data_IF_228699862565
#
_entry.id   IF_228699862565
#
_cell.length_a   1.000
_cell.length_b   1.000
_cell.length_c   1.000
_cell.angle_alpha   90.00
_cell.angle_beta   90.00
_cell.angle_gamma   90.00
#
_symmetry.space_group_name_H-M   'P 1'
#
loop_
_entity.id
_entity.type
_entity.pdbx_description
1 polymer ?
#
# COMPACT_ATOMS: atom_id res chain seq x y z
N UNK A 1 -25.50 0.53 13.16
CA UNK A 1 -23.44 1.55 13.15
C UNK A 1 -23.78 2.78 13.19
N UNK A 2 -23.23 3.21 13.95
CA UNK A 2 -23.04 4.87 14.29
C UNK A 2 -22.00 5.14 12.87
N UNK A 3 -22.50 6.31 12.24
CA UNK A 3 -21.37 6.76 11.48
C UNK A 3 -20.12 7.41 11.99
N UNK A 4 -19.11 7.44 11.60
CA UNK A 4 -17.84 8.02 12.57
C UNK A 4 -17.00 7.39 11.70
N UNK A 5 -15.47 8.30 12.24
CA UNK A 5 -14.18 8.07 11.98
C UNK A 5 -13.31 6.66 12.29
N UNK A 6 -12.74 5.93 12.04
CA UNK A 6 -11.94 4.60 12.39
C UNK A 6 -10.70 4.72 12.52
N UNK A 7 -9.58 4.52 13.38
CA UNK A 7 -8.38 4.84 13.33
C UNK A 7 -7.41 3.40 12.34
N UNK A 8 -8.60 2.40 12.62
CA UNK A 8 -7.64 0.70 11.75
C UNK A 8 -7.63 1.18 10.34
N UNK A 9 -6.62 0.32 9.70
CA UNK A 9 -6.47 0.33 8.29
C UNK A 9 -7.16 -0.26 7.71
N UNK A 10 -7.39 0.62 6.69
CA UNK A 10 -8.05 -0.09 5.51
C UNK A 10 -7.85 0.28 4.32
N UNK A 11 -7.72 -0.47 3.11
CA UNK A 11 -7.55 -0.78 1.84
C UNK A 11 -8.81 -0.99 1.22
N UNK A 12 -8.77 -0.60 -0.41
CA UNK A 12 -9.62 -0.59 -1.15
C UNK A 12 -10.25 -1.85 -1.99
N UNK A 13 -9.28 -2.80 -1.52
CA UNK A 13 -9.73 -5.01 -1.87
C UNK A 13 -10.29 -4.98 -0.74
N UNK A 14 -10.72 -4.45 0.43
CA UNK A 14 -11.69 -4.77 1.21
C UNK A 14 -12.96 -4.60 1.26
N UNK A 15 -12.83 -3.64 0.39
CA UNK A 15 -14.76 -3.68 0.02
C UNK A 15 -14.87 -4.33 -0.74
N UNK A 16 -15.14 -5.10 -1.57
CA UNK A 16 -15.55 -6.24 -2.27
C UNK A 16 -15.67 -7.29 -1.02
N UNK A 17 -15.12 -8.08 -0.12
CA UNK A 17 -15.27 -9.28 1.02
C UNK A 17 -16.09 -8.48 1.75
N UNK A 18 -16.06 -6.78 2.11
CA UNK A 18 -17.34 -6.47 3.03
C UNK A 18 -18.46 -6.65 2.51
N UNK A 19 -18.65 -5.49 1.21
CA UNK A 19 -20.04 -5.97 0.47
C UNK A 19 -20.49 -7.79 0.69
N UNK A 20 -19.95 -8.55 0.00
CA UNK A 20 -20.36 -9.65 0.08
C UNK A 20 -20.91 -10.35 1.67
N UNK A 21 -19.96 -10.33 2.73
CA UNK A 21 -20.43 -10.29 3.98
C UNK A 21 -21.56 -9.84 4.12
N UNK A 22 -21.83 -8.48 4.17
CA UNK A 22 -23.11 -7.65 4.31
C UNK A 22 -24.25 -8.30 3.62
N UNK A 23 -24.03 -8.84 2.71
CA UNK A 23 -24.99 -9.09 1.48
C UNK A 23 -25.15 -11.27 1.86
N UNK A 24 -24.37 -11.59 3.02
CA UNK A 24 -24.60 -13.30 3.29
C UNK A 24 -24.14 -13.94 2.95
N UNK A 25 -22.89 -13.57 2.13
CA UNK A 25 -22.15 -14.62 1.24
C UNK A 25 -20.90 -14.61 1.32
N UNK A 26 -20.11 -14.94 0.99
CA UNK A 26 -18.76 -15.33 1.55
C UNK A 26 -17.69 -14.94 0.37
N UNK A 27 -17.06 -14.63 0.92
CA UNK A 27 -15.84 -13.82 0.13
C UNK A 27 -15.00 -15.23 -0.59
N UNK A 28 -14.32 -15.00 -1.84
CA UNK A 28 -13.27 -16.15 -2.48
C UNK A 28 -12.19 -16.22 -2.01
N UNK A 29 -11.06 -17.51 -1.50
CA UNK A 29 -10.34 -17.33 -1.32
C UNK A 29 -8.99 -16.47 -2.76
N UNK A 30 -9.17 -16.45 -3.07
CA UNK A 30 -8.23 -15.11 -3.89
C UNK A 30 -8.52 -13.32 -3.56
N UNK A 31 -9.62 -13.63 -2.81
CA UNK A 31 -9.70 -12.37 -1.84
C UNK A 31 -9.00 -11.52 -1.40
N UNK A 32 -7.75 -11.13 -0.78
CA UNK A 32 -6.82 -10.64 -0.24
C UNK A 32 -6.93 -9.59 1.10
N UNK A 33 -8.74 -9.08 0.44
CA UNK A 33 -8.97 -8.10 1.74
C UNK A 33 -9.80 -8.54 2.71
N UNK A 34 -9.88 -7.78 3.70
CA UNK A 34 -10.85 -8.72 5.25
C UNK A 34 -12.13 -7.29 4.85
N UNK A 35 -12.97 -7.74 6.05
CA UNK A 35 -14.22 -7.74 5.93
C UNK A 35 -14.06 -6.31 7.17
N UNK A 36 -14.54 -5.59 6.50
CA UNK A 36 -14.63 -3.48 7.60
C UNK A 36 -15.33 -3.90 8.86
N UNK A 37 -16.39 -4.59 8.78
CA UNK A 37 -17.44 -4.97 9.47
C UNK A 37 -16.69 -5.63 10.86
N UNK A 38 -15.77 -6.44 10.70
CA UNK A 38 -15.19 -7.03 11.39
C UNK A 38 -14.26 -6.59 12.28
N UNK A 39 -14.73 -6.34 13.59
CA UNK A 39 -13.77 -5.15 14.53
C UNK A 39 -12.45 -5.72 14.83
N UNK A 40 -12.68 -7.44 14.88
CA UNK A 40 -11.66 -8.10 15.38
C UNK A 40 -10.16 -8.41 14.16
N UNK A 41 -10.95 -8.44 12.83
CA UNK A 41 -10.07 -8.44 11.25
C UNK A 41 -9.50 -7.05 11.57
N UNK A 42 -9.99 -6.24 11.99
CA UNK A 42 -9.53 -4.75 11.58
C UNK A 42 -8.15 -4.28 12.63
N UNK A 43 -8.90 -5.09 14.00
CA UNK A 43 -7.91 -4.72 15.69
C UNK A 43 -6.47 -5.57 14.76
N UNK A 44 -6.31 -6.55 14.48
CA UNK A 44 -5.45 -7.59 14.11
C UNK A 44 -4.72 -7.03 12.54
N UNK A 45 -5.37 -6.58 11.99
CA UNK A 45 -4.56 -5.70 10.76
C UNK A 45 -3.57 -4.47 11.65
N UNK A 46 -2.34 -5.16 11.17
CA UNK A 46 -0.76 -4.24 11.24
C UNK A 46 -0.36 -3.10 10.72
N UNK A 47 -0.72 -3.87 8.97
CA UNK A 47 0.15 -2.92 7.90
C UNK A 47 -0.79 -3.24 6.61
N UNK A 48 -0.99 -1.75 5.46
CA UNK A 48 -1.29 -2.31 4.64
C UNK A 48 -0.51 -1.73 3.33
N UNK A 49 -0.43 -2.41 2.31
CA UNK A 49 0.27 -1.98 1.02
C UNK A 49 0.03 -2.19 -0.18
N UNK A 50 0.51 -1.84 -1.10
CA UNK A 50 0.19 -1.57 -2.54
C UNK A 50 1.07 -1.60 -3.62
N UNK A 51 0.79 -0.67 -4.72
CA UNK A 51 1.65 -0.93 -5.96
C UNK A 51 1.10 -0.18 -7.09
N UNK A 52 2.01 0.95 -7.41
CA UNK A 52 1.72 1.82 -8.44
C UNK A 52 2.04 1.40 -9.68
N UNK A 53 1.12 1.14 -10.89
CA UNK A 53 1.07 0.98 -12.16
C UNK A 53 0.72 2.16 -12.91
N UNK A 54 1.87 2.32 -14.21
CA UNK A 54 1.11 3.05 -15.16
C UNK A 54 0.05 2.83 -15.95
N UNK A 55 -1.04 3.72 -16.29
CA UNK A 55 -2.29 3.16 -17.04
C UNK A 55 -2.16 2.64 -18.22
N UNK A 56 -1.26 2.65 -18.96
CA UNK A 56 -1.08 2.31 -20.25
C UNK A 56 -0.17 1.09 -20.17
N UNK A 57 -0.84 -0.26 -20.27
CA UNK A 57 0.23 -1.48 -20.38
C UNK A 57 1.17 -1.37 -21.06
N UNK A 58 2.20 -1.74 -20.86
CA UNK A 58 3.29 -2.04 -21.66
C UNK A 58 3.44 -2.91 -22.21
N UNK A 59 3.09 -4.50 -21.14
CA UNK A 59 3.22 -5.58 -21.54
C UNK A 59 2.46 -6.05 -20.42
N UNK A 60 1.06 -6.58 -21.28
CA UNK A 60 -0.49 -7.92 -20.06
C UNK A 60 0.16 -8.92 -19.54
N UNK A 61 1.03 -9.29 -20.36
CA UNK A 61 1.71 -10.86 -19.63
C UNK A 61 2.94 -10.24 -18.45
N UNK A 62 3.67 -9.16 -18.43
CA UNK A 62 4.68 -9.17 -17.41
C UNK A 62 4.23 -8.02 -16.76
N UNK A 63 3.43 -7.58 -15.84
CA UNK A 63 2.87 -6.30 -15.00
C UNK A 63 3.79 -5.45 -14.32
N UNK A 64 5.11 -6.32 -13.82
CA UNK A 64 6.67 -5.44 -13.26
C UNK A 64 6.96 -4.79 -14.61
N UNK A 65 6.42 -4.51 -15.73
CA UNK A 65 6.86 -3.60 -17.02
C UNK A 65 6.28 -2.19 -16.76
N UNK A 66 5.22 -2.53 -16.15
CA UNK A 66 4.36 -0.98 -15.43
C UNK A 66 4.47 -0.55 -14.20
N UNK A 67 5.35 -1.34 -13.51
CA UNK A 67 5.38 -1.05 -11.86
C UNK A 67 6.31 -0.25 -11.56
N UNK A 68 5.45 1.31 -10.96
CA UNK A 68 6.06 2.31 -10.90
C UNK A 68 6.84 2.31 -9.43
N UNK A 69 5.77 2.65 -8.61
CA UNK A 69 6.18 2.17 -7.27
C UNK A 69 5.48 1.58 -6.08
N UNK A 70 6.21 1.22 -4.96
CA UNK A 70 5.11 -0.13 -4.02
C UNK A 70 5.29 1.22 -2.70
N UNK A 71 4.72 0.68 -2.01
CA UNK A 71 4.45 1.22 -0.68
C UNK A 71 3.71 0.39 0.42
N UNK A 72 4.40 0.44 1.53
CA UNK A 72 3.67 0.18 2.91
C UNK A 72 3.37 0.97 4.20
N UNK A 73 2.19 0.80 4.64
CA UNK A 73 1.91 1.45 5.81
C UNK A 73 1.65 0.38 6.68
N UNK A 74 2.62 0.49 7.67
CA UNK A 74 2.89 -0.03 9.16
C UNK A 74 3.02 0.86 10.55
N UNK A 75 1.81 1.02 10.76
CA UNK A 75 1.53 1.59 12.25
C UNK A 75 1.32 2.95 11.30
N UNK A 76 2.02 3.95 12.19
CA UNK A 76 2.02 5.27 11.80
C UNK A 76 3.23 6.02 10.45
N UNK A 77 3.69 4.75 10.11
CA UNK A 77 5.06 4.76 8.82
C UNK A 77 4.66 4.38 7.51
N UNK A 78 4.45 5.19 6.60
CA UNK A 78 4.53 5.28 5.50
C UNK A 78 5.93 4.77 4.74
N UNK A 79 6.25 4.29 3.99
CA UNK A 79 7.25 4.00 2.85
C UNK A 79 7.08 3.91 1.78
N UNK A 80 7.46 4.52 0.80
CA UNK A 80 7.32 4.62 -0.66
C UNK A 80 8.36 4.03 -1.45
N UNK A 81 9.04 3.32 -2.09
CA UNK A 81 9.85 2.72 -2.78
C UNK A 81 9.50 2.90 -4.29
N UNK A 82 10.29 3.29 -4.53
CA UNK A 82 10.12 3.51 -6.98
C UNK A 82 11.15 2.55 -7.25
N UNK A 83 10.24 1.65 -8.59
CA UNK A 83 10.85 1.32 -8.87
C UNK A 83 11.53 1.32 -10.27
N UNK A 84 13.02 1.52 -10.01
CA UNK A 84 13.85 2.34 -10.49
C UNK A 84 13.78 2.32 -12.26
N UNK A 85 13.35 0.78 -12.74
CA UNK A 85 13.59 -0.02 -13.92
C UNK A 85 12.37 0.73 -14.76
N UNK A 86 11.36 1.13 -14.68
CA UNK A 86 10.51 2.16 -15.55
C UNK A 86 10.19 3.54 -14.84
N UNK A 87 10.92 4.23 -13.85
CA UNK A 87 10.81 5.81 -13.99
C UNK A 87 11.80 6.41 -14.87
N UNK A 88 12.72 5.80 -15.53
CA UNK A 88 13.54 6.79 -16.71
C UNK A 88 13.25 6.83 -18.16
N UNK A 89 11.87 6.25 -18.00
CA UNK A 89 11.47 6.30 -19.36
C UNK A 89 10.05 6.92 -20.05
N UNK A 90 9.73 7.45 -18.97
CA UNK A 90 8.13 7.89 -18.99
C UNK A 90 8.19 9.45 -18.40
N UNK A 91 7.77 10.70 -18.90
CA UNK A 91 7.23 11.40 -18.52
C UNK A 91 5.91 11.26 -17.52
N UNK A 92 5.53 10.32 -17.33
CA UNK A 92 4.22 10.12 -16.80
C UNK A 92 4.19 9.51 -15.30
N UNK A 93 5.35 9.07 -15.24
CA UNK A 93 5.75 8.73 -13.56
C UNK A 93 5.79 9.80 -12.96
N UNK A 94 4.94 11.26 -12.22
CA UNK A 94 5.23 11.81 -11.73
C UNK A 94 5.43 11.35 -10.47
N UNK A 95 6.67 11.32 -10.06
CA UNK A 95 7.09 11.02 -8.69
C UNK A 95 8.89 11.48 -8.19
N UNK A 96 9.18 11.69 -7.25
CA UNK A 96 10.68 12.13 -6.85
C UNK A 96 11.70 10.78 -7.38
N UNK A 97 11.31 9.87 -7.80
CA UNK A 97 11.89 8.83 -8.50
C UNK A 97 13.01 8.44 -7.00
N UNK A 98 12.35 8.64 -5.89
CA UNK A 98 13.76 8.31 -4.35
C UNK A 98 12.86 7.58 -3.63
N UNK A 99 13.31 6.99 -2.64
CA UNK A 99 12.80 6.71 -1.35
C UNK A 99 12.26 7.90 -0.67
N UNK A 100 10.90 7.25 -0.21
CA UNK A 100 10.26 8.56 1.02
C UNK A 100 9.47 7.50 2.12
N UNK A 101 9.82 7.97 2.96
CA UNK A 101 10.03 7.70 4.60
C UNK A 101 8.79 8.84 5.26
N UNK A 102 7.50 8.73 5.29
CA UNK A 102 6.56 9.80 6.58
C UNK A 102 6.27 8.92 7.73
N UNK A 103 5.80 9.88 8.52
CA UNK A 103 5.49 9.78 10.52
C UNK A 103 3.56 10.22 9.89
N UNK A 104 2.69 9.44 9.40
CA UNK A 104 1.31 9.97 9.14
C UNK A 104 0.83 10.62 10.79
N UNK A 105 1.24 10.55 11.50
CA UNK A 105 0.78 10.66 12.77
C UNK A 105 1.11 11.87 13.03
N UNK A 106 2.18 12.50 12.76
CA UNK A 106 2.75 14.23 12.93
C UNK A 106 2.92 14.48 11.27
N UNK A 107 2.38 13.94 10.46
CA UNK A 107 2.72 14.59 8.85
C UNK A 107 1.55 14.22 8.09
N UNK A 108 0.54 14.17 8.43
CA UNK A 108 -0.38 13.12 7.41
C UNK A 108 -0.31 13.99 5.78
N UNK A 109 0.28 14.46 5.96
CA UNK A 109 0.53 15.23 4.18
C UNK A 109 1.29 15.39 3.70
N UNK A 110 1.85 14.05 4.38
CA UNK A 110 3.44 13.48 3.21
C UNK A 110 4.24 14.90 3.15
N UNK A 111 4.36 15.90 4.01
CA UNK A 111 4.97 17.14 3.18
C UNK A 111 6.58 16.99 4.03
N UNK A 112 7.04 15.93 4.49
CA UNK A 112 8.85 15.84 4.85
C UNK A 112 9.17 14.74 4.64
N UNK A 113 9.88 14.30 3.90
CA UNK A 113 10.27 13.10 3.98
C UNK A 113 11.55 13.01 4.80
N UNK A 114 11.40 11.68 5.57
CA UNK A 114 12.09 11.20 6.64
C UNK A 114 12.96 10.14 5.95
N UNK A 115 13.07 9.48 5.03
CA UNK A 115 14.33 8.37 4.69
C UNK A 115 15.60 8.91 4.65
N UNK A 116 16.46 10.00 4.17
CA UNK A 116 18.04 10.44 4.92
C UNK A 116 17.98 10.14 6.58
N UNK A 117 17.68 10.82 6.99
CA UNK A 117 17.13 10.91 8.68
C UNK A 117 16.79 9.42 9.07
N UNK A 118 16.12 8.73 8.49
CA UNK A 118 15.73 7.69 9.71
C UNK A 118 15.85 6.12 8.41
N UNK A 119 17.14 5.97 7.67
CA UNK A 119 17.53 4.76 7.23
C UNK A 119 17.39 3.31 7.44
N UNK A 120 17.45 3.21 8.82
CA UNK A 120 17.43 1.65 9.51
C UNK A 120 15.92 1.95 9.48
N UNK A 121 15.09 2.28 9.61
CA UNK A 121 13.41 2.31 9.47
C UNK A 121 12.88 2.10 8.01
N UNK A 122 14.02 2.62 7.05
CA UNK A 122 13.61 2.54 5.69
C UNK A 122 14.16 0.95 5.48
N UNK A 123 14.98 0.56 5.91
CA UNK A 123 15.75 -0.36 5.19
C UNK A 123 14.42 -2.18 6.20
N UNK A 124 14.27 -1.93 7.40
CA UNK A 124 13.07 -2.41 8.02
C UNK A 124 12.13 -2.39 7.21
N UNK A 125 11.05 -1.33 6.78
CA UNK A 125 9.98 -1.50 6.29
C UNK A 125 9.78 -2.16 4.87
N UNK A 126 11.33 -1.55 4.14
CA UNK A 126 11.64 -2.42 2.86
C UNK A 126 11.79 -3.43 2.96
N UNK A 127 12.38 -4.47 4.27
CA UNK A 127 12.20 -5.91 4.29
C UNK A 127 11.03 -6.46 4.16
N UNK A 128 10.25 -5.59 4.92
CA UNK A 128 8.51 -6.29 5.15
C UNK A 128 7.95 -5.95 3.54
N UNK A 129 7.79 -4.93 3.26
CA UNK A 129 7.31 -4.87 1.78
C UNK A 129 7.79 -5.73 0.69
N UNK A 130 9.13 -5.93 0.69
CA UNK A 130 10.03 -7.55 -0.05
C UNK A 130 9.00 -8.73 0.18
N UNK A 131 8.49 -8.77 1.55
CA UNK A 131 8.16 -10.05 1.90
C UNK A 131 6.61 -9.99 1.95
N UNK A 132 5.80 -9.24 1.92
CA UNK A 132 4.92 -8.95 1.56
C UNK A 132 4.25 -9.10 0.30
N UNK A 133 4.74 -8.15 -0.75
CA UNK A 133 4.86 -7.79 -2.16
C UNK A 133 6.21 -7.55 -3.12
N UNK A 134 6.55 -8.71 -3.00
CA UNK A 134 8.03 -9.34 -4.03
C UNK A 134 8.25 -8.81 -5.61
N UNK A 135 9.05 -8.45 -5.41
CA UNK A 135 9.37 -7.91 -7.28
C UNK A 135 9.03 -8.78 -7.85
N UNK A 136 8.45 -9.42 -8.57
CA UNK A 136 8.22 -10.41 -9.44
C UNK A 136 8.59 -9.80 -10.88
#
# INVERSE_FOLDING_TARGET
MQPGERPELANSIDLAPTILKACGLEPTSEMQGIDLLDDKALAERKSTYGACYLHNAIDIHKPSANLTYRWLINGNWKVILPYKANLTTRDEAKGTGETELYNLAKDPFERRNLAKSKASRVKRLTKQLNALLPES
#
